data_IF_376524355397
#
_entry.id   IF_376524355397
#
_cell.length_a   1.000
_cell.length_b   1.000
_cell.length_c   1.000
_cell.angle_alpha   90.00
_cell.angle_beta   90.00
_cell.angle_gamma   90.00
#
_symmetry.space_group_name_H-M   'P 1'
#
loop_
_entity.id
_entity.type
_entity.pdbx_description
1 polymer ?
#
# COMPACT_ATOMS: atom_id res chain seq x y z
N UNK A 1 -2.77 0.87 -61.20
CA UNK A 1 -3.68 1.07 -59.74
C UNK A 1 -3.26 -0.03 -58.72
N UNK A 2 -2.60 0.27 -57.83
CA UNK A 2 -2.15 -0.80 -56.48
C UNK A 2 -2.40 0.44 -55.04
N UNK A 3 -3.71 0.09 -54.58
CA UNK A 3 -3.69 0.73 -53.45
C UNK A 3 -4.11 -0.55 -52.49
N UNK A 4 -2.73 -0.60 -51.26
CA UNK A 4 -3.43 -1.08 -50.32
C UNK A 4 -2.06 -1.02 -48.85
N UNK A 5 -2.29 0.07 -48.37
CA UNK A 5 -3.42 -0.14 -46.87
C UNK A 5 -1.76 0.02 -46.15
N UNK A 6 -1.16 0.91 -45.33
CA UNK A 6 -0.35 0.99 -44.50
C UNK A 6 -1.35 1.07 -42.75
N UNK A 7 -0.98 -0.16 -42.21
CA UNK A 7 -1.53 -0.09 -40.59
C UNK A 7 -1.04 0.65 -39.76
N UNK A 8 -1.83 1.26 -39.33
CA UNK A 8 -1.13 2.45 -38.47
C UNK A 8 -1.40 1.54 -37.18
N UNK A 9 -0.24 1.50 -36.19
CA UNK A 9 -0.16 0.55 -34.99
C UNK A 9 -0.30 2.06 -34.15
N UNK A 10 -1.68 2.54 -33.43
CA UNK A 10 -1.46 3.13 -32.34
C UNK A 10 -0.97 2.83 -31.15
N UNK A 11 0.17 3.75 -30.99
CA UNK A 11 0.97 3.54 -29.61
C UNK A 11 -0.22 4.16 -28.25
N UNK A 12 -1.05 2.91 -27.76
CA UNK A 12 -1.67 3.20 -26.58
C UNK A 12 -0.66 3.42 -25.10
N UNK A 13 -0.60 4.81 -24.71
CA UNK A 13 -0.18 5.14 -23.64
C UNK A 13 -0.84 4.85 -22.73
N UNK A 14 -0.58 3.65 -21.90
CA UNK A 14 -1.36 3.00 -20.78
C UNK A 14 -0.57 4.87 -19.51
N UNK A 15 -1.50 5.54 -18.88
CA UNK A 15 -1.12 6.54 -18.08
C UNK A 15 -1.02 5.53 -16.81
N UNK A 16 0.05 5.82 -16.14
CA UNK A 16 0.62 5.20 -15.02
C UNK A 16 0.41 6.26 -13.65
N UNK A 17 -0.94 5.51 -13.07
CA UNK A 17 -1.29 6.08 -11.57
C UNK A 17 -0.55 5.75 -10.53
N UNK A 18 0.69 7.08 -10.87
CA UNK A 18 1.71 7.46 -10.54
C UNK A 18 2.27 8.76 -9.59
N UNK A 19 1.54 9.96 -10.42
CA UNK A 19 1.99 10.95 -10.12
C UNK A 19 1.18 11.83 -9.50
N UNK A 20 1.42 12.39 -8.11
CA UNK A 20 0.58 13.29 -7.57
C UNK A 20 -0.71 13.24 -7.13
N UNK A 21 -1.08 12.31 -6.74
CA UNK A 21 -2.15 12.23 -5.47
C UNK A 21 -2.46 12.34 -4.47
N UNK A 22 -3.02 14.26 -3.96
CA UNK A 22 -2.88 14.65 -2.86
C UNK A 22 -3.30 13.75 -1.93
N UNK A 23 -2.07 14.06 -0.66
CA UNK A 23 -2.65 13.19 0.38
C UNK A 23 -4.43 13.53 1.05
N UNK A 24 -5.08 12.95 1.17
CA UNK A 24 -6.54 12.90 1.06
C UNK A 24 -6.52 13.10 2.90
N UNK A 25 -7.43 13.59 3.85
CA UNK A 25 -7.39 13.62 5.28
C UNK A 25 -8.11 12.51 5.71
N UNK A 26 -7.50 11.68 6.03
CA UNK A 26 -8.63 10.69 7.29
C UNK A 26 -9.12 10.68 8.63
N UNK A 27 -10.49 10.54 9.15
CA UNK A 27 -10.70 9.98 10.20
C UNK A 27 -10.19 8.92 10.91
N UNK A 28 -9.73 9.16 12.38
CA UNK A 28 -9.45 7.71 13.08
C UNK A 28 -10.88 7.80 14.12
N UNK A 29 -11.57 6.52 14.41
CA UNK A 29 -12.66 6.05 15.18
C UNK A 29 -12.11 4.69 16.09
N UNK A 30 -11.91 4.73 17.12
CA UNK A 30 -11.33 4.21 17.86
C UNK A 30 -9.90 3.55 17.44
N UNK A 31 -9.70 2.39 16.74
CA UNK A 31 -8.58 1.81 16.31
C UNK A 31 -8.71 1.49 14.84
N UNK A 32 -9.66 2.26 14.57
CA UNK A 32 -9.82 2.03 12.46
C UNK A 32 -9.74 3.08 12.20
N UNK A 33 -9.67 3.17 10.48
CA UNK A 33 -9.95 4.10 9.56
C UNK A 33 -11.21 3.35 8.73
N UNK A 34 -12.41 4.28 8.81
CA UNK A 34 -14.00 3.34 8.45
C UNK A 34 -14.03 3.83 7.11
N UNK A 35 -13.87 4.68 6.84
CA UNK A 35 -13.65 5.31 5.15
C UNK A 35 -12.73 4.91 4.37
N UNK A 36 -12.62 4.22 3.29
CA UNK A 36 -11.86 4.18 2.38
C UNK A 36 -10.97 5.96 1.89
N UNK A 37 -9.43 5.64 1.67
CA UNK A 37 -8.68 7.05 1.45
C UNK A 37 -9.27 7.35 0.34
N UNK A 38 -9.74 6.89 -0.93
CA UNK A 38 -9.85 7.13 -2.09
C UNK A 38 -11.35 6.17 -2.67
N UNK A 39 -12.46 6.78 -3.67
CA UNK A 39 -13.17 6.01 -3.94
C UNK A 39 -12.78 4.76 -4.61
N UNK A 40 -13.85 3.73 -4.64
CA UNK A 40 -13.76 2.42 -5.42
C UNK A 40 -13.08 1.20 -4.31
N UNK A 41 -13.22 0.32 -4.60
CA UNK A 41 -12.93 -1.47 -4.15
C UNK A 41 -11.34 -1.11 -4.67
N UNK A 42 -10.76 -1.93 -3.27
CA UNK A 42 -8.88 -2.62 -3.75
C UNK A 42 -8.90 -3.66 -4.46
N UNK A 43 -8.11 -3.58 -5.10
CA UNK A 43 -7.93 -5.04 -5.81
C UNK A 43 -6.76 -6.29 -5.07
N UNK A 44 -7.34 -7.02 -4.80
CA UNK A 44 -6.92 -8.04 -3.98
C UNK A 44 -5.29 -8.38 -4.60
N UNK A 45 -5.53 -8.57 -6.20
CA UNK A 45 -4.04 -9.06 -6.71
C UNK A 45 -3.37 -7.65 -7.06
N UNK A 46 -3.60 -6.76 -6.87
CA UNK A 46 -2.83 -5.71 -7.13
C UNK A 46 -2.06 -5.59 -5.29
N UNK A 47 -2.79 -5.78 -4.65
CA UNK A 47 -2.63 -5.81 -3.29
C UNK A 47 -1.39 -6.91 -2.65
N UNK A 48 -1.62 -8.15 -3.48
CA UNK A 48 -1.07 -9.16 -2.98
C UNK A 48 0.76 -8.85 -3.80
N UNK A 49 0.72 -8.27 -5.03
CA UNK A 49 1.89 -7.77 -5.64
C UNK A 49 2.50 -6.73 -5.05
N UNK A 50 1.59 -5.68 -4.32
CA UNK A 50 2.18 -4.28 -3.16
C UNK A 50 2.86 -5.29 -1.92
N UNK A 51 2.18 -6.17 -1.55
CA UNK A 51 3.03 -7.38 -0.54
C UNK A 51 4.28 -7.44 -0.83
N UNK A 52 4.61 -8.20 -1.89
CA UNK A 52 5.43 -8.70 -2.36
C UNK A 52 6.66 -7.62 -2.70
N UNK A 53 6.18 -6.64 -2.90
CA UNK A 53 7.27 -5.69 -3.68
C UNK A 53 8.34 -5.48 -2.85
N UNK A 54 9.70 -6.10 -2.65
CA UNK A 54 10.83 -5.65 -2.14
C UNK A 54 11.39 -4.28 -2.24
N UNK A 55 10.74 -3.45 -3.13
CA UNK A 55 11.13 -1.93 -3.73
C UNK A 55 10.32 -0.63 -3.21
N UNK A 56 9.07 -1.05 -3.22
CA UNK A 56 8.03 -0.28 -2.82
C UNK A 56 7.36 -0.31 -1.33
N UNK A 57 6.84 -1.53 -1.34
CA UNK A 57 5.95 -1.61 -0.01
C UNK A 57 7.09 -2.18 1.21
N UNK A 58 7.83 -2.96 0.46
CA UNK A 58 8.42 -3.76 1.48
C UNK A 58 8.12 -4.19 3.00
N UNK A 59 7.19 -4.93 2.71
CA UNK A 59 6.17 -5.31 3.87
C UNK A 59 6.78 -6.56 4.06
N UNK A 60 7.17 -7.89 3.14
CA UNK A 60 7.90 -9.08 3.52
C UNK A 60 9.22 -8.93 4.00
N UNK A 61 9.80 -7.75 3.79
CA UNK A 61 11.52 -7.48 4.97
C UNK A 61 11.00 -7.73 6.46
N UNK A 62 9.86 -7.36 6.93
CA UNK A 62 9.76 -7.35 8.16
C UNK A 62 9.04 -8.49 8.87
N UNK A 63 7.42 -8.77 7.50
CA UNK A 63 6.78 -9.41 8.10
C UNK A 63 6.70 -10.87 7.36
N UNK A 64 6.18 -12.40 7.82
CA UNK A 64 6.44 -13.51 6.97
C UNK A 64 3.99 -13.59 7.01
N UNK A 65 4.11 -14.57 6.11
CA UNK A 65 2.83 -14.43 5.81
C UNK A 65 2.62 -15.75 4.99
N UNK A 66 0.99 -15.91 4.79
CA UNK A 66 1.08 -16.96 3.32
C UNK A 66 1.46 -16.14 2.18
N UNK A 67 2.43 -15.66 1.66
CA UNK A 67 2.96 -15.10 0.93
C UNK A 67 4.28 -16.23 -0.01
N UNK A 68 4.30 -15.35 -1.76
CA UNK A 68 5.60 -16.56 -2.26
C UNK A 68 6.56 -16.13 -1.56
N UNK A 69 7.93 -16.89 -1.74
CA UNK A 69 8.95 -16.82 -1.58
C UNK A 69 9.65 -16.80 -0.26
N UNK A 70 9.09 -17.79 0.79
CA UNK A 70 9.10 -17.77 2.37
C UNK A 70 10.47 -17.59 2.92
N UNK A 71 11.59 -17.82 2.38
CA UNK A 71 12.81 -17.92 2.73
C UNK A 71 13.46 -15.93 2.29
N UNK A 72 12.51 -15.22 2.22
CA UNK A 72 12.66 -14.04 2.39
C UNK A 72 12.11 -12.98 2.99
N UNK A 73 11.22 -13.74 3.64
CA UNK A 73 10.71 -13.20 4.84
C UNK A 73 11.23 -12.95 6.07
N UNK A 74 11.12 -11.18 6.59
CA UNK A 74 11.62 -11.34 8.06
C UNK A 74 10.59 -11.73 8.84
N UNK A 75 11.49 -11.68 10.29
CA UNK A 75 10.79 -11.62 11.43
C UNK A 75 10.88 -11.03 12.51
N UNK A 76 11.27 -9.67 11.88
CA UNK A 76 10.55 -8.31 12.86
C UNK A 76 9.63 -7.93 13.73
N UNK A 77 8.11 -8.16 12.43
CA UNK A 77 7.26 -7.86 13.21
C UNK A 77 6.37 -9.46 13.13
N UNK A 78 4.80 -8.79 12.85
CA UNK A 78 4.58 -10.80 13.70
C UNK A 78 3.68 -11.10 12.37
N UNK A 79 3.41 -12.61 12.16
CA UNK A 79 3.18 -13.16 11.22
C UNK A 79 1.86 -12.59 10.49
N UNK A 80 1.49 -12.38 9.37
CA UNK A 80 0.31 -11.68 8.74
C UNK A 80 -0.86 -12.55 8.30
N UNK A 81 -0.15 -13.96 8.67
CA UNK A 81 -1.02 -15.30 8.78
C UNK A 81 -2.53 -14.79 9.41
N UNK A 82 -3.99 -15.23 8.54
CA UNK A 82 -5.31 -15.00 9.66
C UNK A 82 -5.62 -13.40 9.76
N UNK A 83 -4.57 -12.67 9.39
CA UNK A 83 -5.01 -11.20 9.50
C UNK A 83 -6.43 -10.71 9.37
N UNK A 84 -6.97 -11.24 8.24
CA UNK A 84 -8.24 -10.94 8.15
C UNK A 84 -9.14 -11.60 8.92
N UNK A 85 -8.90 -12.34 9.42
CA UNK A 85 -10.11 -13.12 10.85
C UNK A 85 -9.77 -12.33 11.87
N UNK A 86 -8.78 -11.66 12.40
CA UNK A 86 -8.22 -11.33 12.98
C UNK A 86 -8.81 -10.12 13.50
N UNK A 87 -8.74 -9.20 12.24
CA UNK A 87 -9.37 -7.63 12.12
C UNK A 87 -10.17 -7.06 11.21
N UNK A 88 -11.20 -6.07 11.36
CA UNK A 88 -12.02 -5.57 10.36
C UNK A 88 -10.70 -4.77 9.60
N UNK A 89 -11.24 -4.77 8.48
CA UNK A 89 -10.95 -3.97 7.69
C UNK A 89 -10.43 -2.36 7.39
N UNK A 90 -11.18 -1.87 8.74
CA UNK A 90 -11.28 -0.27 8.89
C UNK A 90 -9.86 -0.66 9.56
N UNK A 91 -9.65 -1.53 10.83
CA UNK A 91 -8.44 -1.88 11.52
C UNK A 91 -7.15 -2.09 11.31
N UNK A 92 -6.99 -2.68 9.04
CA UNK A 92 -6.53 -3.10 8.78
C UNK A 92 -5.64 -1.94 7.98
N UNK A 93 -6.47 -1.23 7.62
CA UNK A 93 -6.68 0.42 7.24
C UNK A 93 -5.52 0.97 8.44
N UNK A 94 -5.98 1.31 9.52
CA UNK A 94 -5.21 2.39 9.55
C UNK A 94 -3.67 1.86 10.67
N UNK A 95 -3.55 0.33 10.25
CA UNK A 95 -1.90 0.05 10.70
C UNK A 95 -1.06 0.20 9.30
N UNK A 96 -1.91 -0.03 8.21
CA UNK A 96 -0.90 0.47 7.00
C UNK A 96 -0.98 2.10 7.09
N UNK A 97 -1.80 2.66 6.92
CA UNK A 97 -1.82 3.83 7.30
C UNK A 97 -0.82 4.68 8.12
N UNK A 98 -0.70 4.07 9.35
CA UNK A 98 -0.18 5.03 10.51
C UNK A 98 -0.11 4.26 11.46
N UNK A 99 0.46 2.94 11.86
CA UNK A 99 0.43 2.39 13.06
C UNK A 99 1.16 3.26 14.14
N UNK A 100 1.72 4.30 13.80
CA UNK A 100 2.20 4.71 15.31
C UNK A 100 1.08 5.58 15.97
N UNK A 101 0.46 5.57 15.54
CA UNK A 101 -1.39 6.18 15.97
C UNK A 101 -1.34 5.05 17.24
N UNK A 102 -1.08 3.70 16.67
CA UNK A 102 -1.60 2.34 17.78
C UNK A 102 -0.48 2.00 18.57
N UNK A 103 0.69 2.22 17.85
CA UNK A 103 1.67 2.01 18.57
C UNK A 103 2.87 3.08 18.48
N UNK A 104 3.18 4.07 19.51
CA UNK A 104 3.83 5.03 19.06
C UNK A 104 5.52 5.14 18.59
N UNK A 105 5.73 3.68 19.53
CA UNK A 105 7.23 3.39 19.32
C UNK A 105 7.94 2.45 18.09
N UNK A 106 6.48 1.75 17.26
CA UNK A 106 7.01 0.62 16.30
C UNK A 106 8.04 1.07 14.92
N UNK A 107 8.38 0.12 14.71
CA UNK A 107 9.37 0.39 13.70
C UNK A 107 8.33 0.14 12.18
N UNK A 108 7.48 0.00 12.56
CA UNK A 108 5.99 -0.11 10.87
C UNK A 108 6.03 1.11 10.66
N UNK A 109 6.41 1.16 9.10
CA UNK A 109 6.58 2.91 9.18
C UNK A 109 4.54 3.25 8.97
N UNK A 110 4.92 4.63 8.82
CA UNK A 110 3.27 4.86 8.43
C UNK A 110 3.31 5.40 6.96
N UNK A 111 2.82 4.47 6.13
CA UNK A 111 3.12 4.47 5.06
C UNK A 111 2.29 5.81 4.03
N UNK A 112 0.88 6.11 4.63
CA UNK A 112 0.50 7.29 4.19
C UNK A 112 0.66 8.57 4.80
N UNK A 113 1.93 9.09 5.69
CA UNK A 113 1.91 10.13 6.26
C UNK A 113 3.24 10.83 5.30
N UNK A 114 2.68 11.79 5.44
CA UNK A 114 4.25 13.03 4.52
C UNK A 114 4.89 13.25 6.14
N UNK A 115 6.56 12.96 5.51
CA UNK A 115 7.39 13.06 6.43
C UNK A 115 7.79 14.84 6.70
N UNK A 116 7.05 15.85 7.38
CA UNK A 116 7.27 17.21 6.99
C UNK A 116 7.54 17.61 8.44
N UNK A 117 8.11 17.10 9.58
CA UNK A 117 8.36 17.27 10.44
C UNK A 117 9.99 17.80 10.49
N UNK A 118 10.11 19.33 11.08
CA UNK A 118 11.27 20.32 11.22
C UNK A 118 12.42 19.27 11.71
N UNK A 119 13.77 19.01 10.66
CA UNK A 119 14.73 18.87 11.20
C UNK A 119 14.40 16.83 10.88
N UNK A 120 13.89 16.72 10.47
CA UNK A 120 14.07 15.37 9.62
C UNK A 120 14.86 15.54 8.15
N UNK A 121 15.65 14.85 8.24
CA UNK A 121 16.53 14.15 6.75
C UNK A 121 16.02 13.64 5.83
N UNK A 122 14.95 14.06 4.82
CA UNK A 122 13.85 13.30 4.00
C UNK A 122 14.83 13.08 2.61
N UNK A 123 15.15 12.25 1.74
CA UNK A 123 15.38 12.31 0.53
C UNK A 123 14.65 12.66 -0.48
N UNK A 124 15.44 13.87 -1.16
CA UNK A 124 14.33 14.40 -2.27
C UNK A 124 13.32 13.75 -3.05
N UNK A 125 13.52 12.80 -3.28
CA UNK A 125 12.52 11.89 -4.06
C UNK A 125 11.65 11.39 -2.97
N UNK A 126 11.14 11.66 -1.97
CA UNK A 126 10.11 11.43 -0.85
C UNK A 126 9.66 12.28 -0.44
N UNK A 127 10.46 14.19 -0.79
CA UNK A 127 9.28 15.39 0.17
C UNK A 127 8.36 15.43 -0.24
N UNK A 128 7.44 15.75 0.47
CA UNK A 128 5.90 16.45 0.14
C UNK A 128 5.06 14.86 0.00
N UNK A 129 5.53 13.91 -0.39
CA UNK A 129 4.27 12.50 -0.35
C UNK A 129 4.52 12.05 0.70
N UNK A 130 3.52 11.37 0.81
CA UNK A 130 3.38 9.61 1.53
C UNK A 130 4.55 8.61 0.65
N UNK A 131 5.23 7.36 1.42
CA UNK A 131 5.26 5.90 0.80
C UNK A 131 4.39 5.52 -0.17
N UNK A 132 3.65 5.17 0.32
CA UNK A 132 2.33 4.79 -0.79
C UNK A 132 0.95 5.70 -0.91
N UNK A 133 0.43 5.67 -2.14
CA UNK A 133 -0.62 6.32 -2.40
C UNK A 133 -1.77 5.58 -1.69
N UNK A 134 -3.33 6.64 -1.85
CA UNK A 134 -4.25 6.04 -1.05
C UNK A 134 -4.76 4.76 -2.16
N UNK A 135 -4.90 4.76 -2.88
CA UNK A 135 -5.35 3.69 -3.87
C UNK A 135 -4.13 2.28 -3.96
N UNK A 136 -2.73 2.53 -3.52
CA UNK A 136 -2.33 1.15 -3.15
C UNK A 136 -2.41 0.79 -1.48
N UNK A 137 -2.91 1.53 -0.95
CA UNK A 137 -3.21 1.26 0.31
C UNK A 137 -4.34 0.36 0.57
N UNK A 138 -5.30 1.23 -0.29
CA UNK A 138 -7.01 0.23 -0.67
C UNK A 138 -6.36 -1.23 -1.54
N UNK A 139 -5.66 -1.42 -1.99
CA UNK A 139 -5.71 -2.63 -2.96
C UNK A 139 -4.68 -3.51 -1.35
N UNK A 140 -3.59 -2.95 -1.03
CA UNK A 140 -3.32 -3.79 -0.04
C UNK A 140 -3.89 -4.58 1.50
N UNK A 141 -4.98 -3.34 1.85
CA UNK A 141 -6.12 -4.19 2.84
C UNK A 141 -7.50 -4.79 2.14
N UNK A 142 -7.19 -4.26 1.03
CA UNK A 142 -8.07 -5.50 0.02
C UNK A 142 -7.67 -6.69 0.08
N UNK A 143 -6.58 -7.14 -0.03
CA UNK A 143 -5.30 -8.36 0.27
C UNK A 143 -5.59 -9.21 1.32
N UNK A 144 -5.22 -8.22 2.32
CA UNK A 144 -5.05 -8.53 4.03
C UNK A 144 -6.40 -9.49 4.41
N UNK A 145 -7.43 -8.45 4.16
CA UNK A 145 -8.37 -8.97 4.34
C UNK A 145 -9.31 -10.22 4.27
N UNK A 146 -8.45 -10.90 2.74
CA UNK A 146 -8.65 -12.11 2.67
C UNK A 146 -8.02 -13.47 2.93
N UNK A 147 -7.13 -12.70 4.28
CA UNK A 147 -6.38 -13.63 4.75
C UNK A 147 -6.61 -14.10 6.12
N UNK A 148 -7.89 -15.14 5.99
CA UNK A 148 -8.67 -15.77 7.09
C UNK A 148 -8.48 -16.61 7.76
N UNK A 149 -6.83 -17.13 7.35
CA UNK A 149 -6.56 -18.66 7.40
C UNK A 149 -7.22 -19.79 6.66
#
# INVERSE_FOLDING_TARGET
>A
MRVAFLALVGLQLAASPGAGEETRSYVVTGDAIMQPLVGGKGDPARGAALIADRQRSLCTLCHSGPFADAHLHGTLAPDLTGVGARLSEGQIRLRVVDMKRLVPNTIMPSYYRVADEQGRRVATVWRSKPILGGADIEDIVAYLTTLKG
#
